data_IF_633233561142
#
_entry.id   IF_633233561142
#
_cell.length_a   1.000
_cell.length_b   1.000
_cell.length_c   1.000
_cell.angle_alpha   90.00
_cell.angle_beta   90.00
_cell.angle_gamma   90.00
#
_symmetry.space_group_name_H-M   'P 1'
#
loop_
_entity.id
_entity.type
_entity.pdbx_description
1 polymer ?
#
# COMPACT_ATOMS: atom_id res chain seq x y z
N UNK A 1 10.24 -3.68 -16.74
CA UNK A 1 9.83 -2.61 -16.81
C UNK A 1 9.51 -1.84 -15.40
N UNK A 2 9.46 -0.59 -14.88
CA UNK A 2 9.47 -0.15 -13.64
C UNK A 2 7.75 0.36 -13.55
N UNK A 3 7.44 0.35 -11.85
CA UNK A 3 6.22 0.67 -11.62
C UNK A 3 5.62 2.03 -12.63
N UNK A 4 6.71 2.88 -12.43
CA UNK A 4 6.29 4.00 -12.89
C UNK A 4 6.04 4.32 -14.43
N UNK A 5 6.79 3.32 -15.08
CA UNK A 5 6.55 3.47 -16.42
C UNK A 5 5.34 3.00 -17.00
N UNK A 6 5.07 1.82 -15.99
CA UNK A 6 3.69 1.23 -16.37
C UNK A 6 2.69 1.97 -16.46
N UNK A 7 2.43 2.44 -15.05
CA UNK A 7 1.46 3.69 -14.72
C UNK A 7 1.53 4.78 -15.89
N UNK A 8 2.13 5.22 -16.56
CA UNK A 8 2.51 6.32 -17.94
C UNK A 8 1.88 5.35 -18.75
N UNK A 9 2.27 4.33 -19.56
CA UNK A 9 1.73 3.69 -20.08
C UNK A 9 0.20 3.24 -20.24
N UNK A 10 -0.33 2.88 -19.11
CA UNK A 10 -1.48 2.33 -18.50
C UNK A 10 -2.31 3.65 -18.69
N UNK A 11 -2.29 4.35 -18.22
CA UNK A 11 -3.18 5.80 -17.65
C UNK A 11 -2.94 7.09 -18.70
N UNK A 12 -2.86 7.17 -19.77
CA UNK A 12 -2.55 8.33 -20.82
C UNK A 12 -2.55 9.81 -20.47
N UNK A 13 -1.54 10.60 -19.46
CA UNK A 13 -2.24 11.99 -19.39
C UNK A 13 -2.13 12.31 -17.66
N UNK A 14 -1.65 10.83 -16.80
CA UNK A 14 -1.59 10.63 -15.30
C UNK A 14 -0.51 12.20 -15.22
N UNK A 15 -1.57 13.04 -13.75
CA UNK A 15 -0.36 13.77 -13.62
C UNK A 15 0.47 13.27 -12.57
N UNK A 16 1.78 14.00 -12.17
CA UNK A 16 2.68 13.34 -10.87
C UNK A 16 2.28 13.52 -9.37
N UNK A 17 1.23 13.53 -9.94
CA UNK A 17 0.47 13.66 -7.94
C UNK A 17 -0.60 11.92 -8.20
N UNK A 18 -0.82 12.12 -9.42
CA UNK A 18 -1.89 10.77 -9.52
C UNK A 18 -0.98 9.50 -9.67
N UNK A 19 0.40 10.00 -10.32
CA UNK A 19 1.20 9.22 -10.22
C UNK A 19 2.01 8.79 -9.08
N UNK A 20 1.93 9.26 -7.98
CA UNK A 20 2.56 9.36 -6.51
C UNK A 20 1.55 8.95 -5.77
N UNK A 21 0.37 8.84 -5.67
CA UNK A 21 -0.59 7.79 -5.22
C UNK A 21 -0.63 6.96 -5.60
N UNK A 22 -0.55 6.33 -7.05
CA UNK A 22 -0.87 5.10 -7.06
C UNK A 22 0.61 3.99 -7.07
N UNK A 23 1.48 4.90 -6.98
CA UNK A 23 2.98 3.78 -6.63
C UNK A 23 2.78 3.72 -5.24
N UNK A 24 2.39 4.39 -4.08
CA UNK A 24 1.99 4.45 -2.81
C UNK A 24 0.67 3.39 -2.67
N UNK A 25 -0.28 3.67 -3.37
CA UNK A 25 -1.18 2.49 -3.31
C UNK A 25 -0.56 1.09 -3.29
N UNK A 26 0.19 0.57 -4.53
CA UNK A 26 1.12 -0.44 -5.04
C UNK A 26 1.23 -1.09 -4.27
N UNK A 27 2.23 -0.55 -3.70
CA UNK A 27 3.16 -0.67 -2.78
C UNK A 27 2.33 -0.69 -1.27
N UNK A 28 1.67 0.11 -0.88
CA UNK A 28 0.70 -0.59 0.26
C UNK A 28 -0.28 -2.04 -0.35
N UNK A 29 -0.70 -2.25 -1.37
CA UNK A 29 -1.16 -4.19 -1.78
C UNK A 29 0.06 -4.87 -1.56
N UNK A 30 1.44 -4.66 -2.34
CA UNK A 30 2.52 -5.73 -2.02
C UNK A 30 3.39 -6.06 -0.29
N UNK A 31 3.16 -4.49 0.64
CA UNK A 31 3.89 -4.94 1.66
C UNK A 31 2.91 -4.82 2.64
N UNK A 32 1.33 -5.10 2.51
CA UNK A 32 0.30 -5.61 3.21
C UNK A 32 -0.41 -7.05 3.07
N UNK A 33 0.38 -7.63 1.75
CA UNK A 33 0.12 -8.60 1.34
C UNK A 33 0.65 -10.06 2.37
N UNK A 34 0.00 -10.94 2.13
CA UNK A 34 0.73 -12.37 2.77
C UNK A 34 1.90 -12.65 1.78
N UNK A 35 2.71 -13.83 2.20
CA UNK A 35 3.65 -14.24 1.26
C UNK A 35 5.10 -13.02 1.61
N UNK A 36 6.32 -13.59 0.16
CA UNK A 36 7.22 -12.89 0.67
C UNK A 36 7.03 -11.22 -0.57
N UNK A 37 7.03 -10.23 0.16
CA UNK A 37 7.08 -8.72 -0.81
C UNK A 37 8.31 -9.12 -1.71
N UNK A 38 8.38 -8.34 -2.81
CA UNK A 38 9.50 -8.25 -3.82
C UNK A 38 8.87 -6.89 -4.44
N UNK A 39 10.46 -6.18 -4.22
CA UNK A 39 10.16 -4.49 -4.05
C UNK A 39 11.87 -4.24 -5.34
N UNK A 40 10.97 -3.89 -6.86
CA UNK A 40 12.38 -3.81 -7.57
C UNK A 40 12.78 -2.37 -7.17
N UNK A 41 14.61 -2.51 -7.74
CA UNK A 41 15.22 -1.75 -6.27
C UNK A 41 15.53 -0.67 -7.12
N UNK A 42 14.87 0.87 -6.96
CA UNK A 42 14.54 2.24 -6.78
C UNK A 42 13.29 2.50 -7.43
N UNK A 43 12.04 1.54 -6.80
CA UNK A 43 10.89 1.95 -6.46
C UNK A 43 10.61 2.98 -5.68
N UNK A 44 10.96 3.01 -4.93
CA UNK A 44 11.25 3.58 -3.12
C UNK A 44 11.68 5.23 -3.69
N UNK A 45 12.03 5.58 -4.65
CA UNK A 45 12.79 6.82 -5.54
C UNK A 45 12.10 7.21 -6.55
N UNK A 46 10.92 6.33 -7.03
CA UNK A 46 10.02 6.64 -8.13
C UNK A 46 10.64 6.23 -9.78
N UNK A 47 11.72 5.25 -9.48
CA UNK A 47 12.82 5.05 -10.67
C UNK A 47 12.08 5.09 -11.74
N UNK A 48 12.46 5.23 -13.12
CA UNK A 48 11.79 5.57 -14.14
C UNK A 48 12.89 5.12 -15.69
N UNK A 49 12.59 4.12 -16.60
CA UNK A 49 13.53 3.49 -17.16
C UNK A 49 12.98 4.34 -18.34
N UNK A 50 12.33 4.85 -18.65
CA UNK A 50 11.96 6.20 -19.62
C UNK A 50 11.09 5.28 -21.35
N UNK A 51 10.19 4.11 -20.05
CA UNK A 51 9.26 3.63 -20.71
C UNK A 51 10.10 2.44 -21.42
N UNK A 52 11.19 2.57 -21.36
CA UNK A 52 11.96 0.94 -22.03
C UNK A 52 11.54 -0.40 -21.40
N UNK A 53 11.08 -1.37 -21.88
CA UNK A 53 10.58 -2.57 -21.25
C UNK A 53 11.46 -3.58 -20.62
N UNK A 54 12.06 -3.99 -21.78
CA UNK A 54 13.66 -5.30 -21.86
C UNK A 54 14.66 -4.36 -21.82
N UNK A 55 15.48 -3.94 -20.68
CA UNK A 55 16.31 -2.70 -20.88
C UNK A 55 17.63 -3.62 -20.44
N UNK A 56 18.27 -4.92 -20.54
CA UNK A 56 19.27 -5.61 -20.25
C UNK A 56 20.38 -5.27 -20.80
N UNK A 57 20.34 -4.84 -22.04
CA UNK A 57 21.68 -4.12 -23.13
C UNK A 57 21.35 -2.87 -22.88
N UNK A 58 20.20 -2.18 -22.30
CA UNK A 58 20.33 -0.42 -22.57
C UNK A 58 21.36 -0.07 -21.85
N UNK A 59 21.79 1.25 -21.71
CA UNK A 59 22.83 2.01 -21.18
C UNK A 59 22.29 2.16 -19.84
N UNK A 60 23.68 2.65 -19.05
CA UNK A 60 23.30 3.48 -18.06
C UNK A 60 22.51 4.46 -17.29
N UNK A 61 22.59 5.35 -18.73
CA UNK A 61 21.38 6.17 -19.03
C UNK A 61 19.84 5.86 -18.54
N UNK A 62 19.55 4.57 -19.05
CA UNK A 62 18.22 3.95 -18.30
C UNK A 62 18.53 3.14 -17.33
N UNK A 63 19.52 2.08 -17.34
CA UNK A 63 19.73 1.12 -16.12
C UNK A 63 20.24 1.47 -15.10
N UNK A 64 21.07 2.90 -14.43
CA UNK A 64 21.48 3.17 -13.38
C UNK A 64 20.13 3.93 -12.63
N UNK A 65 20.11 3.76 -11.28
CA UNK A 65 19.64 4.50 -10.30
C UNK A 65 20.32 5.85 -10.12
N UNK A 66 19.12 6.68 -10.28
CA UNK A 66 19.63 8.30 -10.20
C UNK A 66 19.18 8.06 -8.26
N UNK A 67 20.03 8.16 -7.59
CA UNK A 67 19.65 8.34 -6.45
C UNK A 67 19.57 9.90 -5.56
N UNK A 68 19.49 10.97 -6.43
CA UNK A 68 19.13 11.89 -6.03
C UNK A 68 17.38 12.55 -6.13
N UNK A 69 17.11 11.63 -6.47
CA UNK A 69 15.63 10.84 -6.69
C UNK A 69 15.02 11.18 -5.38
N UNK A 70 15.76 10.40 -4.54
CA UNK A 70 15.60 10.26 -2.80
C UNK A 70 15.27 11.83 -2.17
N UNK A 71 15.92 12.75 -2.64
CA UNK A 71 15.71 14.18 -1.98
C UNK A 71 14.05 14.88 -2.97
N UNK A 72 13.91 14.41 -4.02
CA UNK A 72 12.86 14.75 -4.90
C UNK A 72 11.41 14.17 -4.30
N UNK A 73 11.80 12.92 -4.15
CA UNK A 73 10.76 12.09 -3.89
C UNK A 73 10.47 11.71 -2.27
N UNK A 74 11.06 12.71 -1.82
CA UNK A 74 11.29 11.95 0.09
C UNK A 74 10.61 11.76 0.59
N UNK A 75 8.90 11.90 0.26
CA UNK A 75 7.63 11.62 0.84
C UNK A 75 7.28 10.29 0.58
N UNK A 76 7.69 9.84 -1.03
CA UNK A 76 7.49 8.74 -1.35
C UNK A 76 8.35 7.54 -0.69
N UNK A 77 9.46 7.59 -0.58
CA UNK A 77 11.00 7.39 0.44
C UNK A 77 10.40 6.97 1.82
N UNK A 78 10.00 8.17 2.26
CA UNK A 78 9.96 7.86 3.56
C UNK A 78 8.34 6.81 4.10
N UNK A 79 7.27 6.70 2.83
CA UNK A 79 5.95 6.22 3.12
C UNK A 79 6.34 5.09 2.72
N UNK A 80 7.48 4.37 1.75
CA UNK A 80 7.97 2.87 1.80
C UNK A 80 8.56 2.61 3.33
N UNK A 81 9.48 3.01 3.73
CA UNK A 81 10.49 3.15 4.82
C UNK A 81 9.21 2.87 6.20
N UNK A 82 8.15 3.02 6.04
CA UNK A 82 7.42 3.33 7.72
C UNK A 82 6.25 2.18 7.11
N UNK A 83 5.88 1.96 5.90
CA UNK A 83 5.20 0.39 5.59
C UNK A 83 5.91 -1.11 6.11
N UNK A 84 7.64 -0.88 5.29
CA UNK A 84 8.22 -1.65 5.90
C UNK A 84 8.24 -2.11 6.98
N UNK A 85 8.55 -0.79 8.39
CA UNK A 85 8.67 -0.65 9.19
C UNK A 85 7.33 -1.43 10.29
N UNK A 86 5.94 -0.99 9.81
CA UNK A 86 4.46 -1.73 9.98
C UNK A 86 4.93 -3.18 9.79
N UNK A 87 5.05 -3.31 8.40
CA UNK A 87 4.80 -5.07 8.20
C UNK A 87 6.21 -5.84 9.33
N UNK A 88 7.50 -5.19 9.21
CA UNK A 88 8.55 -5.70 10.45
C UNK A 88 8.19 -6.40 11.57
N UNK A 89 7.11 -4.82 12.56
CA UNK A 89 6.70 -4.87 13.72
C UNK A 89 5.30 -5.93 13.70
N UNK A 90 4.64 -5.72 12.89
CA UNK A 90 3.49 -6.36 13.20
C UNK A 90 3.20 -8.11 12.19
N UNK A 91 3.74 -8.44 12.64
CA UNK A 91 3.30 -10.54 12.42
C UNK A 91 2.52 -10.59 11.37
N UNK A 92 1.26 -10.21 11.89
CA UNK A 92 -0.03 -10.34 11.35
C UNK A 92 0.14 -10.04 9.61
N UNK A 93 0.91 -9.73 9.25
CA UNK A 93 1.18 -9.26 7.71
C UNK A 93 2.34 -10.21 7.02
N UNK A 94 2.43 -11.07 8.04
CA UNK A 94 3.83 -12.33 7.50
C UNK A 94 3.37 -13.90 8.37
N UNK A 95 2.34 -14.22 8.03
CA UNK A 95 1.38 -15.42 8.31
C UNK A 95 2.49 -16.50 7.47
N UNK A 96 3.20 -17.29 7.75
CA UNK A 96 4.49 -18.09 7.23
C UNK A 96 3.26 -19.45 6.90
N UNK A 97 2.04 -20.11 7.31
CA UNK A 97 1.40 -20.83 7.17
C UNK A 97 0.13 -20.90 6.26
N UNK A 98 -0.67 -21.61 5.48
CA UNK A 98 -1.36 -21.47 4.93
C UNK A 98 -3.07 -21.53 5.57
N UNK A 99 -2.45 -22.55 6.95
CA UNK A 99 -3.57 -22.81 7.52
C UNK A 99 -4.38 -20.99 8.74
N UNK A 100 -3.12 -20.53 9.14
CA UNK A 100 -2.69 -19.40 9.53
C UNK A 100 -3.81 -18.30 9.11
N UNK A 101 -3.57 -18.38 7.53
CA UNK A 101 -3.49 -17.49 6.52
C UNK A 101 -5.39 -17.58 6.83
N UNK A 102 -5.85 -19.03 6.06
CA UNK A 102 -7.23 -19.31 6.21
C UNK A 102 -8.37 -18.72 7.22
N UNK A 103 -7.71 -18.67 8.42
CA UNK A 103 -8.25 -18.51 9.73
C UNK A 103 -8.01 -17.43 10.11
N UNK A 104 -6.92 -16.34 9.50
CA UNK A 104 -7.13 -14.89 10.22
C UNK A 104 -7.12 -14.07 9.43
N UNK A 105 -7.42 -14.24 7.89
CA UNK A 105 -7.40 -13.51 6.79
C UNK A 105 -8.96 -13.91 6.17
N UNK A 106 -9.78 -12.19 6.11
CA UNK A 106 -11.17 -12.67 5.83
C UNK A 106 -11.24 -11.54 4.80
N UNK A 107 -11.56 -11.14 3.72
CA UNK A 107 -12.04 -10.49 2.84
C UNK A 107 -13.09 -9.97 3.50
N UNK A 108 -13.45 -8.15 2.85
CA UNK A 108 -14.38 -7.44 3.45
C UNK A 108 -15.24 -7.10 2.18
N UNK A 109 -16.38 -7.37 2.60
CA UNK A 109 -17.61 -6.85 1.54
C UNK A 109 -17.37 -5.52 1.05
N UNK A 110 -17.17 -5.57 -0.63
CA UNK A 110 -17.46 -4.09 -0.91
C UNK A 110 -18.02 -3.69 -2.45
N UNK A 111 -18.71 -2.92 -2.45
CA UNK A 111 -19.76 -2.61 -3.65
C UNK A 111 -18.70 -2.16 -4.79
N UNK A 112 -18.88 -2.96 -5.72
CA UNK A 112 -18.46 -2.68 -7.19
C UNK A 112 -17.00 -2.43 -7.02
N UNK A 113 -16.13 -2.56 -8.56
CA UNK A 113 -14.65 -2.78 -9.14
C UNK A 113 -14.27 -1.63 -8.41
N UNK A 114 -12.75 -2.40 -8.56
CA UNK A 114 -11.38 -1.37 -8.05
C UNK A 114 -11.26 -1.06 -6.63
N UNK A 115 -12.28 -1.73 -5.57
CA UNK A 115 -12.16 -1.64 -4.30
C UNK A 115 -11.51 -3.18 -3.79
N UNK A 116 -10.47 -3.43 -2.99
CA UNK A 116 -10.31 -4.47 -2.34
C UNK A 116 -10.35 -4.52 -1.00
N UNK A 117 -10.89 -4.87 -0.02
CA UNK A 117 -10.49 -4.88 1.76
C UNK A 117 -10.45 -6.33 2.16
N UNK A 118 -9.89 -6.25 3.27
CA UNK A 118 -9.75 -7.23 4.12
C UNK A 118 -9.14 -7.53 5.74
N UNK A 119 -9.22 -7.93 6.54
CA UNK A 119 -9.61 -7.86 7.96
C UNK A 119 -8.28 -9.20 8.07
N UNK A 120 -7.43 -8.74 9.12
CA UNK A 120 -6.37 -9.81 9.75
C UNK A 120 -7.24 -9.87 11.36
N UNK A 121 -7.24 -10.66 11.55
CA UNK A 121 -8.38 -11.02 12.88
C UNK A 121 -7.73 -11.84 13.79
N UNK A 122 -8.23 -11.11 15.35
CA UNK A 122 -7.54 -12.33 16.30
C UNK A 122 -5.89 -12.41 16.66
N UNK A 123 -5.55 -11.20 16.68
CA UNK A 123 -3.79 -11.20 17.37
C UNK A 123 -3.78 -11.88 16.40
N UNK A 124 -3.44 -12.13 14.75
CA UNK A 124 -3.27 -13.09 13.75
C UNK A 124 -1.52 -13.13 13.72
N UNK A 125 -1.20 -14.82 13.89
CA UNK A 125 0.52 -14.68 14.54
C UNK A 125 0.97 -14.03 15.45
N UNK A 126 -0.03 -13.88 16.24
CA UNK A 126 0.73 -13.31 17.88
C UNK A 126 0.92 -11.59 17.49
N UNK A 127 0.05 -11.33 16.39
CA UNK A 127 0.48 -9.38 16.73
C UNK A 127 -0.16 -8.91 18.05
N UNK A 128 0.46 -7.99 18.22
CA UNK A 128 0.16 -6.82 19.39
C UNK A 128 -1.39 -5.66 18.89
N UNK A 129 -1.42 -6.03 17.68
CA UNK A 129 -3.13 -5.44 17.00
C UNK A 129 -3.74 -6.76 17.15
N UNK A 130 -5.31 -6.30 17.37
CA UNK A 130 -6.15 -7.42 17.94
C UNK A 130 -6.68 -7.48 16.38
N UNK A 131 -7.07 -6.59 15.68
CA UNK A 131 -7.59 -6.54 14.07
C UNK A 131 -7.21 -5.35 13.20
N UNK A 132 -7.02 -5.61 12.01
CA UNK A 132 -6.43 -4.56 11.07
C UNK A 132 -7.33 -4.57 9.90
N UNK A 133 -7.22 -3.39 9.55
CA UNK A 133 -7.74 -3.71 8.10
C UNK A 133 -7.07 -2.61 6.99
N UNK A 134 -7.18 -3.80 6.41
CA UNK A 134 -6.40 -2.98 4.93
C UNK A 134 -7.31 -2.33 4.10
N UNK A 135 -7.47 -1.17 3.58
CA UNK A 135 -8.43 -1.14 2.21
C UNK A 135 -7.71 -0.38 0.97
N UNK A 136 -7.89 -1.17 -0.08
CA UNK A 136 -7.09 -0.51 -1.63
C UNK A 136 -8.01 0.07 -2.34
N UNK A 137 -8.26 1.83 -2.52
CA UNK A 137 -9.05 1.96 -3.75
C UNK A 137 -8.50 2.67 -4.38
N UNK A 138 -8.50 1.72 -5.57
CA UNK A 138 -8.18 2.58 -6.96
C UNK A 138 -8.83 3.11 -7.93
N UNK A 139 -10.02 3.30 -7.01
CA UNK A 139 -11.03 4.05 -7.78
C UNK A 139 -10.75 6.06 -7.91
N UNK A 140 -10.79 6.81 -9.34
CA UNK A 140 -10.89 7.80 -9.14
C UNK A 140 -11.20 8.68 -7.85
N UNK A 141 -12.55 8.06 -7.20
CA UNK A 141 -13.52 9.04 -6.34
C UNK A 141 -13.28 8.22 -5.03
N UNK A 142 -13.75 8.61 -4.28
CA UNK A 142 -13.83 8.01 -2.27
C UNK A 142 -14.65 6.81 -2.50
N UNK A 143 -14.50 5.65 -1.73
CA UNK A 143 -15.40 4.63 -1.85
C UNK A 143 -15.92 4.61 -0.14
N UNK A 144 -17.25 3.87 0.17
CA UNK A 144 -17.59 3.76 1.56
C UNK A 144 -17.30 2.31 2.10
N UNK A 145 -16.77 2.28 2.89
CA UNK A 145 -16.81 0.71 3.10
C UNK A 145 -17.19 0.44 4.78
N UNK A 146 -18.31 -0.16 4.99
CA UNK A 146 -18.65 -1.25 6.21
C UNK A 146 -17.62 -1.33 6.60
N UNK A 147 -17.08 -1.12 8.23
CA UNK A 147 -16.19 -2.10 8.75
C UNK A 147 -16.90 -2.80 9.99
N UNK A 148 -16.51 -3.98 11.17
CA UNK A 148 -16.52 -4.02 11.94
C UNK A 148 -17.11 -3.28 13.12
N UNK A 149 -18.26 -2.94 13.98
CA UNK A 149 -18.01 -2.45 15.10
C UNK A 149 -16.82 -2.12 16.11
N UNK A 150 -16.42 -0.74 16.65
CA UNK A 150 -15.11 -0.91 17.76
C UNK A 150 -14.45 0.78 17.01
N UNK A 151 -13.77 0.96 17.87
CA UNK A 151 -12.27 1.83 18.00
C UNK A 151 -11.52 1.67 17.32
N UNK A 152 -11.38 2.17 16.53
CA UNK A 152 -10.17 1.92 15.32
C UNK A 152 -9.11 3.03 15.64
N UNK A 153 -7.68 2.91 15.63
CA UNK A 153 -6.40 3.90 15.19
C UNK A 153 -6.52 3.81 13.68
N UNK A 154 -6.36 5.25 13.40
CA UNK A 154 -6.23 5.24 11.91
C UNK A 154 -4.71 5.28 11.73
N UNK A 155 -3.79 4.47 10.90
CA UNK A 155 -2.35 4.27 10.23
C UNK A 155 -1.49 4.75 9.18
N UNK A 156 -2.51 4.44 8.16
CA UNK A 156 -2.85 5.19 6.84
C UNK A 156 -3.62 5.80 6.37
N UNK A 157 -4.15 6.68 5.49
CA UNK A 157 -4.63 7.30 4.98
C UNK A 157 -4.05 8.16 3.67
N UNK A 158 -4.88 8.56 2.62
CA UNK A 158 -4.43 9.65 2.05
C UNK A 158 -3.34 9.67 1.66
N UNK A 159 -2.00 8.41 1.56
CA UNK A 159 -0.43 8.56 1.42
C UNK A 159 -0.14 9.23 2.15
N UNK A 160 -0.87 9.23 3.76
CA UNK A 160 -0.22 9.66 4.71
C UNK A 160 -0.16 8.20 5.74
N UNK A 161 0.95 8.09 6.23
CA UNK A 161 1.26 7.29 7.18
C UNK A 161 1.79 7.36 8.63
N UNK A 162 1.67 6.90 9.80
CA UNK A 162 2.22 7.05 11.05
C UNK A 162 1.53 5.80 11.68
N UNK A 163 2.64 4.98 12.53
CA UNK A 163 2.36 4.67 13.25
C UNK A 163 2.09 4.48 14.61
N UNK A 164 2.52 5.78 14.76
CA UNK A 164 1.39 6.16 16.49
C UNK A 164 -0.11 6.79 15.96
N UNK A 165 -0.52 6.71 15.15
CA UNK A 165 -2.03 7.03 14.46
C UNK A 165 -1.97 8.31 13.80
N UNK A 166 -2.90 8.56 13.06
CA UNK A 166 -3.03 9.26 12.26
C UNK A 166 -4.57 10.34 12.82
N UNK A 167 -5.11 9.30 13.96
CA UNK A 167 -6.49 9.76 14.20
C UNK A 167 -7.19 8.00 14.79
N UNK A 168 -8.39 8.37 15.37
CA UNK A 168 -9.31 7.61 15.72
C UNK A 168 -10.58 7.72 14.78
N UNK A 169 -11.22 6.17 14.69
CA UNK A 169 -12.69 6.17 13.79
C UNK A 169 -13.57 5.03 15.34
N UNK A 170 -14.48 5.29 15.09
CA UNK A 170 -16.04 4.93 15.98
C UNK A 170 -17.14 4.68 15.14
N UNK A 171 -17.11 5.25 14.01
CA UNK A 171 -18.22 4.91 12.61
C UNK A 171 -18.35 3.28 12.60
N UNK A 172 -19.19 2.44 12.20
CA UNK A 172 -19.42 1.69 11.29
C UNK A 172 -19.33 1.47 9.84
N UNK A 173 -19.21 2.97 9.18
CA UNK A 173 -18.58 2.90 7.69
C UNK A 173 -17.60 3.75 7.89
N UNK A 174 -16.55 3.42 7.37
CA UNK A 174 -15.73 4.38 6.65
C UNK A 174 -15.18 5.02 5.44
N UNK A 175 -14.45 6.30 4.97
CA UNK A 175 -14.14 6.76 3.52
C UNK A 175 -13.11 6.02 3.34
N UNK A 176 -12.64 5.61 2.73
CA UNK A 176 -11.55 5.53 1.73
C UNK A 176 -11.13 6.45 0.80
N UNK A 177 -10.31 6.85 0.89
CA UNK A 177 -10.23 8.47 -0.45
C UNK A 177 -9.78 7.53 -1.90
N UNK A 178 -10.19 8.67 -2.63
CA UNK A 178 -9.00 8.05 -4.14
C UNK A 178 -8.14 7.86 -4.19
N UNK A 179 -7.42 7.17 -5.55
CA UNK A 179 -6.65 6.01 -5.61
C UNK A 179 -5.55 6.02 -4.18
N UNK A 180 -6.28 5.34 -2.99
CA UNK A 180 -5.20 5.84 -1.99
C UNK A 180 -5.36 4.10 -0.98
N UNK A 181 -4.35 4.38 0.35
CA UNK A 181 -4.60 3.07 1.15
C UNK A 181 -5.25 3.79 2.47
N UNK A 182 -6.09 2.51 3.10
CA UNK A 182 -6.52 2.89 4.55
C UNK A 182 -5.91 1.86 5.07
N UNK A 183 -5.42 1.95 6.00
CA UNK A 183 -4.93 0.84 7.16
C UNK A 183 -5.66 1.84 8.60
N UNK A 184 -6.26 0.64 8.94
CA UNK A 184 -6.78 0.84 10.57
C UNK A 184 -6.55 -0.68 10.99
N UNK A 185 -6.59 -0.25 12.81
CA UNK A 185 -6.51 -1.25 13.60
C UNK A 185 -6.95 -1.01 14.96
N UNK A 186 -7.41 -2.13 15.59
CA UNK A 186 -7.89 -2.15 17.09
C UNK A 186 -6.87 -2.35 18.07
#
# INVERSE_FOLDING_TARGET
>A
MCLVDRLKSSIPGITPEQLVRLDKLAQTAVLTSQGIPFIYAGEEVMRDKKGVHNSFESPDSINAIDWNRKTTHEDVFAYYKRLISIRKAHPAFRMGDAEMVRKHLEFLPVDGGNLVAFRLKDRANGDTWDNIIVALNARSVPAKLAIPEGKYTVVCRDGMIDERGLGSLYEPEVTVPAQSALIIHQ
#
